data_IF_428477000721
#
_entry.id   IF_428477000721
#
_cell.length_a   1.000
_cell.length_b   1.000
_cell.length_c   1.000
_cell.angle_alpha   90.00
_cell.angle_beta   90.00
_cell.angle_gamma   90.00
#
_symmetry.space_group_name_H-M   'P 1'
#
loop_
_entity.id
_entity.type
_entity.pdbx_description
1 polymer ?
#
# COMPACT_ATOMS: atom_id res chain seq x y z
N UNK A 1 -15.53 -14.83 -1.87
CA UNK A 1 -14.26 -13.86 -2.51
C UNK A 1 -14.46 -12.67 -3.40
N UNK A 2 -14.10 -12.25 -2.78
CA UNK A 2 -14.38 -10.89 -2.86
C UNK A 2 -13.86 -10.11 -4.14
N UNK A 3 -14.22 -10.29 -5.57
CA UNK A 3 -14.06 -9.88 -6.58
C UNK A 3 -13.37 -8.46 -6.61
N UNK A 4 -12.55 -7.91 -6.63
CA UNK A 4 -12.32 -6.54 -5.84
C UNK A 4 -11.05 -6.23 -5.44
N UNK A 5 -10.44 -5.30 -5.79
CA UNK A 5 -9.14 -5.13 -5.20
C UNK A 5 -8.16 -3.91 -5.78
N UNK A 6 -7.36 -2.83 -5.04
CA UNK A 6 -6.39 -1.91 -5.82
C UNK A 6 -5.28 -2.76 -5.59
N UNK A 7 -4.24 -1.74 -6.72
CA UNK A 7 -2.87 -2.16 -6.63
C UNK A 7 -2.28 -0.52 -5.83
N UNK A 8 -1.78 -1.07 -4.72
CA UNK A 8 -1.08 0.27 -4.32
C UNK A 8 0.27 -0.31 -4.92
N UNK A 9 0.92 0.91 -5.46
CA UNK A 9 2.39 1.31 -5.65
C UNK A 9 3.27 2.41 -4.84
N UNK A 10 4.38 1.70 -3.68
CA UNK A 10 5.22 1.92 -2.77
C UNK A 10 6.34 2.17 -3.97
N UNK A 11 6.61 3.64 -4.22
CA UNK A 11 7.39 3.88 -5.08
C UNK A 11 7.04 3.47 -6.61
N UNK A 12 8.00 3.39 -8.20
CA UNK A 12 7.81 2.49 -8.94
C UNK A 12 8.04 1.25 -9.03
N UNK A 13 8.64 0.25 -7.35
CA UNK A 13 9.19 -1.15 -7.20
C UNK A 13 8.04 -2.12 -6.96
N UNK A 14 7.28 -1.70 -5.71
CA UNK A 14 6.70 -2.16 -4.76
C UNK A 14 5.09 -2.36 -4.79
N UNK A 15 4.57 -3.36 -5.30
CA UNK A 15 3.56 -3.72 -5.82
C UNK A 15 2.54 -4.57 -4.85
N UNK A 16 1.44 -3.86 -4.21
CA UNK A 16 0.92 -4.26 -3.17
C UNK A 16 -0.77 -4.89 -3.46
N UNK A 17 -1.63 -5.67 -3.72
CA UNK A 17 -3.06 -5.95 -3.67
C UNK A 17 -3.26 -5.56 -2.79
N UNK A 18 -4.55 -4.79 -2.49
CA UNK A 18 -5.24 -4.70 -0.91
C UNK A 18 -6.72 -3.91 -1.31
N UNK A 19 -7.74 -4.19 -0.13
CA UNK A 19 -8.89 -3.47 0.06
C UNK A 19 -8.85 -2.44 0.98
N UNK A 20 -7.18 -1.92 1.97
CA UNK A 20 -7.32 -1.17 2.62
C UNK A 20 -5.82 -0.87 2.97
N UNK A 21 -5.92 0.25 2.85
CA UNK A 21 -4.48 0.68 3.22
C UNK A 21 -4.46 1.96 3.95
N UNK A 22 -3.61 1.73 5.46
CA UNK A 22 -3.58 2.66 6.23
C UNK A 22 -2.07 3.34 6.75
N UNK A 23 -2.10 4.60 6.55
CA UNK A 23 -0.91 5.48 6.83
C UNK A 23 -0.49 5.87 8.68
N UNK A 24 0.82 5.48 8.95
CA UNK A 24 1.12 5.77 10.09
C UNK A 24 2.08 6.80 10.50
N UNK A 25 2.01 7.92 10.00
CA UNK A 25 2.93 8.91 9.80
C UNK A 25 3.88 8.98 10.63
N UNK A 26 3.60 9.37 11.81
CA UNK A 26 4.50 9.35 13.41
C UNK A 26 6.02 8.43 13.45
N UNK A 27 5.23 6.90 12.53
CA UNK A 27 6.48 5.94 13.08
C UNK A 27 6.96 6.00 11.45
N UNK A 28 6.13 6.24 10.33
CA UNK A 28 6.66 6.37 8.57
C UNK A 28 6.42 4.68 8.41
N UNK A 29 4.70 4.54 8.86
CA UNK A 29 5.02 2.99 8.61
C UNK A 29 3.21 2.92 7.80
N UNK A 30 3.05 1.94 6.99
CA UNK A 30 1.75 1.58 6.47
C UNK A 30 1.54 0.00 6.31
N UNK A 31 -0.11 -0.13 6.87
CA UNK A 31 -0.41 -1.27 6.78
C UNK A 31 -1.73 -1.72 5.63
N UNK A 32 -1.68 -2.82 5.47
CA UNK A 32 -2.30 -3.38 3.97
C UNK A 32 -3.23 -4.71 4.46
N UNK A 33 -4.86 -4.28 4.89
CA UNK A 33 -5.26 -5.00 4.45
C UNK A 33 -5.78 -5.29 6.30
N UNK A 34 -5.47 -4.42 6.71
CA UNK A 34 -5.88 -4.06 8.27
C UNK A 34 -4.27 -5.27 8.44
N UNK A 35 -3.66 -6.20 7.98
CA UNK A 35 -2.23 -6.43 8.36
C UNK A 35 -1.59 -6.22 9.05
N UNK A 36 -0.02 -6.87 9.20
CA UNK A 36 0.66 -6.11 10.03
C UNK A 36 1.72 -5.09 9.48
N UNK A 37 1.99 -4.11 10.61
CA UNK A 37 2.68 -2.74 10.31
C UNK A 37 3.87 -3.34 9.38
N UNK A 38 4.01 -2.51 8.34
CA UNK A 38 5.51 -2.56 7.56
C UNK A 38 6.34 -1.06 7.46
N UNK A 39 7.60 -1.19 7.70
CA UNK A 39 8.18 0.32 7.64
C UNK A 39 8.13 0.56 5.69
N UNK A 40 8.08 1.67 5.45
CA UNK A 40 7.99 2.24 4.12
C UNK A 40 9.65 2.01 3.77
N UNK A 41 9.91 1.57 2.70
CA UNK A 41 11.09 1.75 2.16
C UNK A 41 11.83 2.75 1.92
N UNK A 42 13.21 2.80 2.50
CA UNK A 42 13.84 4.17 2.79
C UNK A 42 14.39 4.70 1.23
N UNK A 43 14.19 6.42 1.30
CA UNK A 43 14.16 7.28 0.00
C UNK A 43 12.82 7.38 -0.41
N UNK A 44 11.18 6.36 -0.40
CA UNK A 44 10.15 6.92 -0.41
C UNK A 44 10.15 8.62 -0.72
N UNK A 45 9.84 8.93 -1.97
CA UNK A 45 9.57 10.21 -2.25
C UNK A 45 7.46 10.59 -2.29
N UNK A 46 7.16 9.49 -3.31
CA UNK A 46 5.84 9.08 -3.75
C UNK A 46 5.13 8.21 -3.14
N UNK A 47 4.00 8.22 -3.03
CA UNK A 47 3.06 7.06 -2.88
C UNK A 47 2.36 7.30 -4.02
N UNK A 48 1.82 6.41 -4.80
CA UNK A 48 1.01 5.88 -6.02
C UNK A 48 -0.19 5.33 -6.02
N UNK A 49 -1.46 4.83 -5.96
CA UNK A 49 -2.71 4.13 -5.87
C UNK A 49 -3.35 3.97 -7.35
N UNK A 50 -2.83 2.81 -7.81
CA UNK A 50 -3.89 2.76 -8.71
C UNK A 50 -4.73 1.96 -8.77
N UNK A 51 -6.21 2.23 -8.62
CA UNK A 51 -7.33 1.44 -8.98
C UNK A 51 -7.41 0.67 -10.41
N UNK A 52 -7.54 -0.71 -10.08
CA UNK A 52 -7.68 -1.43 -11.54
C UNK A 52 -8.60 -2.63 -11.36
N UNK A 53 -10.11 -2.51 -12.72
CA UNK A 53 -10.55 -3.42 -12.24
C UNK A 53 -10.06 -4.17 -12.90
N UNK A 54 -10.34 -5.47 -12.53
CA UNK A 54 -9.84 -7.03 -12.94
C UNK A 54 -11.15 -7.62 -13.70
#
# INVERSE_FOLDING_TARGET
MAKGGWIVKLTDTEIVRCHTISFHYDAWEYAVNNGERKRFPDGISTIKIEIGED
#
